data_IF_152941571790
#
_entry.id   IF_152941571790
#
_cell.length_a   1.000
_cell.length_b   1.000
_cell.length_c   1.000
_cell.angle_alpha   90.00
_cell.angle_beta   90.00
_cell.angle_gamma   90.00
#
_symmetry.space_group_name_H-M   'P 1'
#
loop_
_entity.id
_entity.type
_entity.pdbx_description
1 polymer ?
#
# COMPACT_ATOMS: atom_id res chain seq x y z
N UNK A 1 4.93 2.57 -6.07
CA UNK A 1 5.83 2.84 -5.62
C UNK A 1 6.82 1.71 -6.33
N UNK A 2 6.88 0.82 -5.52
CA UNK A 2 8.53 -0.23 -5.49
C UNK A 2 8.07 -0.87 -6.78
N UNK A 3 6.94 -1.36 -7.30
CA UNK A 3 6.56 -2.12 -8.50
C UNK A 3 7.20 -0.61 -9.86
N UNK A 4 7.47 0.62 -9.16
CA UNK A 4 7.57 1.46 -10.46
C UNK A 4 9.32 1.42 -10.53
N UNK A 5 9.99 1.11 -9.20
CA UNK A 5 11.39 1.09 -9.27
C UNK A 5 11.90 -0.71 -10.09
N UNK A 6 10.80 -1.84 -9.66
CA UNK A 6 11.24 -2.93 -10.55
C UNK A 6 10.86 -2.63 -12.23
N UNK A 7 9.58 -1.73 -12.43
CA UNK A 7 9.49 -0.91 -13.77
C UNK A 7 10.92 -0.39 -14.61
N UNK A 8 11.12 0.33 -13.75
CA UNK A 8 12.60 1.19 -13.71
C UNK A 8 14.02 0.44 -14.32
N UNK A 9 13.78 -0.86 -13.73
CA UNK A 9 14.86 -1.66 -14.02
C UNK A 9 14.68 -2.10 -15.61
N UNK A 10 13.68 -2.55 -16.32
CA UNK A 10 13.58 -2.53 -17.25
C UNK A 10 13.14 -1.91 -18.30
N UNK A 11 12.81 -0.97 -17.90
CA UNK A 11 12.73 0.88 -18.98
C UNK A 11 12.86 1.47 -17.83
N UNK A 12 14.19 2.33 -18.02
CA UNK A 12 14.49 3.33 -17.56
C UNK A 12 13.51 4.70 -17.34
N UNK A 13 12.78 5.06 -16.12
CA UNK A 13 12.09 6.26 -16.42
C UNK A 13 13.23 7.20 -16.12
N UNK A 14 12.50 8.59 -17.07
CA UNK A 14 13.46 9.65 -16.77
C UNK A 14 13.52 10.35 -15.98
N UNK A 15 14.31 10.78 -15.08
CA UNK A 15 14.81 11.44 -13.81
C UNK A 15 14.23 10.79 -12.55
N UNK A 16 13.66 10.09 -12.12
CA UNK A 16 13.71 8.88 -10.99
C UNK A 16 14.91 8.59 -10.51
N UNK A 17 15.50 9.26 -9.21
CA UNK A 17 16.18 9.22 -8.97
C UNK A 17 16.24 8.33 -7.34
N UNK A 18 15.52 8.31 -6.73
CA UNK A 18 15.11 7.35 -5.76
C UNK A 18 13.37 7.46 -5.16
N UNK A 19 13.24 6.17 -4.58
CA UNK A 19 12.18 5.99 -4.39
C UNK A 19 12.27 6.11 -2.83
N UNK A 20 11.09 6.48 -1.67
CA UNK A 20 10.86 6.38 -0.56
C UNK A 20 9.24 5.66 -0.40
N UNK A 21 9.28 5.02 0.27
CA UNK A 21 8.00 3.45 0.39
C UNK A 21 7.55 3.50 1.94
N UNK A 22 6.51 4.80 2.15
CA UNK A 22 6.25 4.66 3.66
C UNK A 22 4.85 3.69 4.09
N UNK A 23 4.60 2.63 4.84
CA UNK A 23 3.90 1.57 5.41
C UNK A 23 3.51 1.12 3.58
N UNK A 24 4.50 0.45 2.65
CA UNK A 24 3.78 -0.19 1.58
C UNK A 24 2.79 -0.78 1.65
N UNK A 25 1.46 -1.22 1.24
CA UNK A 25 0.96 -2.71 1.50
C UNK A 25 1.74 -3.78 0.15
N UNK A 26 2.94 -4.34 0.35
CA UNK A 26 3.24 -5.47 -0.34
C UNK A 26 2.96 -6.53 -0.07
N UNK A 27 1.68 -6.98 0.39
CA UNK A 27 0.82 -7.83 0.45
C UNK A 27 -0.47 -7.07 0.57
N UNK A 28 -1.09 -7.21 -0.45
CA UNK A 28 -2.42 -5.83 -0.49
C UNK A 28 -3.51 -6.97 0.20
N UNK A 29 -3.68 -8.30 0.26
CA UNK A 29 -4.21 -9.69 0.12
C UNK A 29 -4.27 -9.55 1.84
N UNK A 30 -2.85 -9.40 2.72
CA UNK A 30 -2.56 -9.06 3.77
C UNK A 30 -3.42 -8.01 4.48
N UNK A 31 -2.74 -7.11 4.23
CA UNK A 31 -3.48 -5.45 4.46
C UNK A 31 -5.06 -5.69 4.19
N UNK A 32 -5.60 -5.90 3.40
CA UNK A 32 -7.31 -6.66 3.31
C UNK A 32 -7.76 -7.17 4.63
N UNK A 33 -6.71 -8.33 5.03
CA UNK A 33 -7.65 -8.66 5.92
C UNK A 33 -7.39 -7.72 7.16
N UNK A 34 -5.90 -7.67 7.45
CA UNK A 34 -5.90 -6.91 8.96
C UNK A 34 -6.99 -5.85 8.93
N UNK A 35 -7.46 -5.28 7.79
CA UNK A 35 -8.38 -4.11 7.92
C UNK A 35 -9.62 -4.52 8.16
N UNK A 36 -10.13 -6.07 7.31
CA UNK A 36 -11.43 -6.26 8.35
C UNK A 36 -11.74 -7.12 9.33
N UNK A 37 -10.64 -7.59 9.88
CA UNK A 37 -10.34 -7.56 11.39
C UNK A 37 -10.46 -6.68 12.71
N UNK A 38 -10.37 -5.25 12.00
CA UNK A 38 -10.44 -4.47 13.19
C UNK A 38 -11.89 -3.82 12.63
N UNK A 39 -12.75 -4.18 13.32
CA UNK A 39 -14.08 -2.90 12.86
C UNK A 39 -14.34 -1.61 12.60
N UNK A 40 -13.04 -1.01 13.61
CA UNK A 40 -13.04 0.81 12.99
C UNK A 40 -12.72 1.06 12.00
N UNK A 41 -11.80 0.18 11.22
CA UNK A 41 -10.90 0.06 9.86
C UNK A 41 -11.63 -0.47 9.14
N UNK A 42 -12.48 -1.11 9.17
CA UNK A 42 -13.58 -1.98 8.47
C UNK A 42 -14.32 -1.23 7.81
N UNK A 43 -15.13 -0.33 8.85
CA UNK A 43 -16.33 0.86 8.83
C UNK A 43 -15.55 1.83 8.44
N UNK A 44 -14.76 2.50 8.54
CA UNK A 44 -14.23 3.48 7.64
C UNK A 44 -13.53 3.31 6.15
N UNK A 45 -12.85 2.65 6.45
CA UNK A 45 -12.05 1.81 4.63
C UNK A 45 -13.64 1.54 4.20
N UNK A 46 -14.89 0.91 4.24
CA UNK A 46 -15.52 0.62 3.74
C UNK A 46 -16.59 1.78 3.25
N UNK A 47 -16.81 2.63 4.26
CA UNK A 47 -17.31 4.16 3.97
C UNK A 47 -16.74 5.22 3.35
N UNK A 48 -15.41 5.03 2.89
CA UNK A 48 -14.81 5.76 2.23
C UNK A 48 -14.60 5.14 0.51
N UNK A 49 -14.65 3.91 0.64
CA UNK A 49 -14.63 3.32 -0.38
C UNK A 49 -15.80 3.30 -1.24
N UNK A 50 -17.12 3.06 -0.92
CA UNK A 50 -18.33 3.27 -0.86
C UNK A 50 -18.56 4.87 -1.50
N UNK A 51 -17.75 5.58 -0.96
CA UNK A 51 -18.63 7.10 -1.13
C UNK A 51 -17.51 7.00 -2.73
N UNK A 52 -16.64 6.91 -2.98
CA UNK A 52 -15.66 6.68 -4.16
C UNK A 52 -16.75 5.53 -5.16
N UNK A 53 -17.17 4.48 -4.90
CA UNK A 53 -17.57 3.85 -6.03
C UNK A 53 -19.05 4.53 -6.42
N UNK A 54 -19.90 5.16 -5.55
CA UNK A 54 -20.86 5.66 -5.88
C UNK A 54 -20.35 6.83 -6.82
N UNK A 55 -19.51 7.89 -6.41
CA UNK A 55 -19.40 8.72 -7.15
C UNK A 55 -19.41 8.16 -8.76
N UNK A 56 -17.79 7.25 -8.75
CA UNK A 56 -17.94 6.76 -10.05
C UNK A 56 -18.96 6.25 -11.07
N UNK A 57 -20.14 5.59 -10.27
CA UNK A 57 -21.27 5.23 -10.71
C UNK A 57 -21.92 6.46 -10.85
N UNK A 58 -21.94 7.23 -10.34
CA UNK A 58 -23.11 8.78 -10.98
C UNK A 58 -22.61 8.84 -11.99
N UNK A 59 -21.02 9.29 -12.53
CA UNK A 59 -19.98 9.60 -13.64
C UNK A 59 -20.38 8.89 -14.82
N UNK A 60 -20.76 7.54 -14.27
CA UNK A 60 -20.43 5.97 -15.44
C UNK A 60 -21.43 5.42 -15.45
N UNK A 61 -22.88 5.75 -15.68
CA UNK A 61 -24.42 4.47 -14.92
C UNK A 61 -24.59 3.79 -16.00
N UNK A 62 -24.26 3.99 -17.00
CA UNK A 62 -24.23 2.99 -18.18
C UNK A 62 -22.86 1.68 -18.16
N UNK A 63 -22.17 1.60 -17.23
CA UNK A 63 -20.61 0.86 -17.43
C UNK A 63 -20.88 0.37 -15.85
N UNK A 64 -21.03 0.98 -15.02
CA UNK A 64 -21.16 0.81 -13.46
C UNK A 64 -22.38 0.45 -12.57
N UNK A 65 -22.67 -0.71 -11.35
CA UNK A 65 -23.76 -0.64 -11.23
C UNK A 65 -23.45 -1.70 -9.80
N UNK A 66 -22.83 -0.85 -8.71
CA UNK A 66 -22.55 -1.16 -7.25
C UNK A 66 -23.27 -2.01 -6.24
N UNK A 67 -24.72 -1.89 -6.70
CA UNK A 67 -25.95 -1.95 -6.18
C UNK A 67 -25.44 -3.56 -5.16
N UNK A 68 -24.67 -4.47 -6.02
CA UNK A 68 -24.19 -5.67 -4.47
C UNK A 68 -23.17 -5.81 -3.98
N UNK A 69 -22.40 -5.00 -4.39
CA UNK A 69 -21.27 -4.37 -3.15
C UNK A 69 -21.75 -3.53 -2.26
N UNK A 70 -22.49 -2.92 -2.39
CA UNK A 70 -22.90 -2.22 -1.31
C UNK A 70 -23.41 -2.98 0.07
N UNK A 71 -24.13 -4.02 -0.51
CA UNK A 71 -24.41 -4.59 0.80
C UNK A 71 -23.00 -5.36 1.11
N UNK A 72 -22.57 -6.07 1.28
CA UNK A 72 -21.01 -6.15 1.60
C UNK A 72 -20.65 -5.44 2.58
N UNK A 73 -20.10 -6.10 3.30
CA UNK A 73 -19.67 -5.20 4.91
C UNK A 73 -18.54 -5.22 5.43
N UNK A 74 -17.47 -6.38 4.99
CA UNK A 74 -15.97 -6.09 4.66
C UNK A 74 -15.76 -6.20 3.23
N UNK A 75 -14.16 -5.64 3.37
CA UNK A 75 -13.61 -5.42 2.37
C UNK A 75 -12.96 -6.58 1.33
N UNK A 76 -12.30 -7.20 1.59
CA UNK A 76 -12.37 -8.80 0.98
C UNK A 76 -13.29 -9.37 0.22
N UNK A 77 -14.57 -9.17 0.84
CA UNK A 77 -15.54 -9.66 -0.42
C UNK A 77 -15.57 -8.73 -1.17
N UNK A 78 -15.98 -7.15 -0.83
CA UNK A 78 -15.88 -6.48 -1.57
C UNK A 78 -14.81 -6.14 -2.94
N UNK A 79 -13.85 -6.44 -2.70
CA UNK A 79 -12.92 -6.57 -3.77
C UNK A 79 -12.67 -7.92 -4.59
N UNK A 80 -13.46 -8.66 -3.99
CA UNK A 80 -13.99 -9.96 -4.89
C UNK A 80 -14.96 -9.91 -5.71
N UNK A 81 -15.89 -9.09 -5.47
CA UNK A 81 -17.15 -9.00 -6.33
C UNK A 81 -16.68 -7.54 -7.38
N UNK A 82 -15.50 -6.87 -6.99
CA UNK A 82 -15.09 -5.76 -8.14
C UNK A 82 -14.03 -6.52 -8.88
N UNK A 83 -13.48 -6.93 -8.54
CA UNK A 83 -12.28 -7.99 -9.26
C UNK A 83 -14.01 -8.88 -10.37
N UNK A 84 -14.56 -9.77 -9.85
CA UNK A 84 -15.20 -10.26 -10.81
C UNK A 84 -15.88 -9.88 -11.81
N UNK A 85 -16.45 -8.67 -11.22
CA UNK A 85 -17.56 -8.34 -12.29
C UNK A 85 -16.86 -6.90 -12.97
N UNK A 86 -15.94 -6.43 -12.71
CA UNK A 86 -14.98 -4.98 -13.33
C UNK A 86 -13.76 -5.00 -13.71
N UNK A 87 -13.05 -5.81 -13.52
CA UNK A 87 -11.87 -6.54 -13.61
C UNK A 87 -11.54 -7.51 -15.11
N UNK A 88 -10.25 -7.46 -15.25
CA UNK A 88 -9.99 -8.93 -16.55
C UNK A 88 -9.10 -9.97 -15.34
N UNK A 89 -9.25 -10.22 -13.97
CA UNK A 89 -8.42 -11.03 -13.51
C UNK A 89 -10.14 -11.88 -13.07
N UNK A 90 -9.75 -13.64 -12.66
CA UNK A 90 -10.78 -14.14 -12.55
C UNK A 90 -10.89 -14.50 -10.61
N UNK A 91 -10.12 -14.16 -10.24
CA UNK A 91 -10.87 -13.79 -8.59
C UNK A 91 -9.86 -13.12 -7.90
N UNK A 92 -10.13 -12.46 -6.50
CA UNK A 92 -9.47 -11.49 -5.74
C UNK A 92 -7.99 -12.14 -5.77
N UNK A 93 -7.97 -13.19 -5.56
CA UNK A 93 -6.60 -13.73 -5.08
C UNK A 93 -5.27 -13.23 -6.62
N UNK A 94 -5.98 -13.79 -7.76
CA UNK A 94 -5.04 -13.29 -8.65
C UNK A 94 -4.96 -11.83 -8.73
N UNK A 95 -6.16 -11.27 -8.72
CA UNK A 95 -5.79 -9.58 -8.14
C UNK A 95 -4.59 -9.29 -7.40
N UNK A 96 -4.96 -9.88 -6.24
CA UNK A 96 -3.65 -9.47 -4.82
C UNK A 96 -2.43 -10.07 -5.53
N UNK A 97 -2.11 -11.64 -5.97
CA UNK A 97 -1.00 -11.76 -6.43
C UNK A 97 -0.26 -10.79 -7.15
N UNK A 98 -0.57 -10.08 -8.42
CA UNK A 98 -0.11 -9.31 -9.60
C UNK A 98 0.16 -8.31 -9.08
N UNK A 99 -0.41 -7.80 -8.11
CA UNK A 99 -0.14 -6.32 -7.02
C UNK A 99 0.94 -6.89 -5.59
N UNK A 100 1.18 -7.88 -5.90
CA UNK A 100 1.66 -8.16 -4.20
C UNK A 100 3.72 -7.54 -4.72
N UNK A 101 4.28 -7.30 -4.20
CA UNK A 101 5.54 -6.93 -4.34
C UNK A 101 6.26 -7.60 -3.34
N UNK A 102 7.36 -8.98 -4.21
CA UNK A 102 8.04 -9.91 -3.64
C UNK A 102 9.59 -9.32 -2.92
N UNK A 103 10.20 -10.43 -1.94
CA UNK A 103 11.33 -10.24 -1.70
C UNK A 103 12.67 -9.74 -3.00
N UNK A 104 12.38 -11.15 -4.09
CA UNK A 104 13.42 -11.20 -4.69
C UNK A 104 13.03 -9.35 -5.95
N UNK A 105 12.03 -9.02 -5.77
CA UNK A 105 11.67 -7.77 -6.50
C UNK A 105 12.32 -6.82 -5.72
N UNK A 106 12.22 -6.91 -4.55
CA UNK A 106 12.36 -5.22 -3.61
C UNK A 106 14.03 -5.62 -3.74
N UNK A 107 14.84 -6.98 -3.37
CA UNK A 107 16.52 -7.02 -3.60
C UNK A 107 16.49 -6.65 -5.13
N UNK A 108 15.97 -7.08 -6.36
CA UNK A 108 16.55 -6.53 -7.66
C UNK A 108 16.79 -5.08 -7.72
N UNK A 109 15.93 -4.12 -6.66
CA UNK A 109 15.71 -2.85 -7.20
C UNK A 109 17.48 -1.98 -7.49
N UNK A 110 17.50 -0.97 -8.68
CA UNK A 110 18.46 -0.71 -9.11
C UNK A 110 17.92 1.03 -8.55
N UNK A 111 17.09 1.45 -8.57
CA UNK A 111 17.05 2.68 -8.22
C UNK A 111 17.38 2.65 -6.35
N UNK A 112 18.10 3.45 -5.63
CA UNK A 112 17.95 3.73 -4.46
C UNK A 112 16.39 4.26 -3.78
N UNK A 113 16.57 3.25 -3.00
CA UNK A 113 15.19 2.64 -2.24
C UNK A 113 14.98 2.81 -0.52
N UNK A 114 14.31 3.32 0.06
CA UNK A 114 13.82 3.77 1.48
C UNK A 114 13.02 3.02 1.58
N UNK A 115 12.60 2.20 2.43
CA UNK A 115 11.50 1.70 2.73
C UNK A 115 10.99 2.11 3.93
N UNK A 116 9.87 2.94 4.92
CA UNK A 116 9.87 3.21 6.35
C UNK A 116 8.42 2.16 6.77
N UNK A 117 8.67 1.60 8.23
CA UNK A 117 7.88 0.98 8.27
C UNK A 117 7.76 1.11 9.97
N UNK A 118 6.55 0.94 10.52
CA UNK A 118 6.26 0.82 11.46
C UNK A 118 6.25 -0.77 12.70
N UNK A 119 6.37 -1.15 13.72
CA UNK A 119 5.70 -2.19 14.04
C UNK A 119 4.41 -2.44 14.44
N UNK A 120 3.79 -0.81 15.11
CA UNK A 120 2.95 -0.92 15.42
C UNK A 120 1.51 -0.51 14.74
N UNK A 121 1.66 -0.78 13.17
CA UNK A 121 1.02 -0.82 11.97
C UNK A 121 0.17 -1.50 11.53
N UNK A 122 -1.41 -1.08 12.55
CA UNK A 122 -2.28 -2.19 12.19
C UNK A 122 -3.02 -2.75 11.09
N UNK A 123 -2.63 -2.10 10.00
CA UNK A 123 -2.89 -1.92 8.83
C UNK A 123 -2.15 -2.94 7.80
N UNK A 124 -0.71 -2.54 7.81
CA UNK A 124 0.39 -3.68 7.04
C UNK A 124 0.85 -4.54 8.24
N UNK A 125 1.10 -5.35 8.06
CA UNK A 125 1.79 -6.82 8.89
C UNK A 125 3.19 -6.36 8.41
N UNK A 126 3.90 -6.09 9.94
CA UNK A 126 4.99 -5.81 9.90
C UNK A 126 6.20 -7.08 9.25
N UNK A 127 5.43 -8.30 9.52
CA UNK A 127 6.32 -9.81 8.86
C UNK A 127 6.79 -9.49 7.69
N UNK A 128 5.87 -8.84 6.76
CA UNK A 128 5.41 -8.75 5.39
C UNK A 128 6.78 -8.07 4.75
N UNK A 129 7.58 -6.75 6.02
CA UNK A 129 8.55 -5.81 5.23
C UNK A 129 9.46 -6.29 5.96
N UNK A 130 9.77 -7.30 7.10
CA UNK A 130 10.60 -8.21 7.35
C UNK A 130 11.32 -8.92 7.04
N UNK A 131 10.61 -9.27 5.85
CA UNK A 131 11.00 -11.02 5.15
C UNK A 131 11.69 -10.03 3.67
N UNK A 132 11.71 -8.44 3.70
CA UNK A 132 12.92 -8.08 3.10
C UNK A 132 14.57 -7.76 3.75
N UNK A 133 15.32 -8.30 2.68
CA UNK A 133 16.72 -8.01 3.15
C UNK A 133 17.49 -6.85 2.98
N UNK A 134 17.49 -6.05 3.39
CA UNK A 134 18.87 -4.72 2.75
C UNK A 134 19.47 -4.81 1.92
N UNK A 135 19.86 -4.12 0.58
CA UNK A 135 20.82 -4.22 -0.41
C UNK A 135 21.62 -3.23 -0.32
N UNK A 136 22.09 -3.26 -1.40
CA UNK A 136 23.39 -1.88 -1.64
C UNK A 136 22.34 -0.76 -2.44
N UNK A 137 21.37 -0.65 -2.67
CA UNK A 137 20.41 0.24 -2.97
C UNK A 137 18.60 -0.10 -2.33
N UNK A 138 18.84 -0.54 -1.33
CA UNK A 138 17.63 -0.66 -0.34
C UNK A 138 17.74 -0.73 0.85
N UNK A 139 17.09 0.39 1.44
CA UNK A 139 17.35 0.69 3.22
C UNK A 139 15.78 0.70 4.04
N UNK A 140 15.49 -0.36 4.67
CA UNK A 140 14.55 -0.67 5.39
C UNK A 140 14.65 0.03 6.95
N UNK A 141 14.01 1.11 7.22
CA UNK A 141 13.62 1.99 8.39
C UNK A 141 12.66 1.17 9.36
N UNK A 142 12.56 0.32 10.21
CA UNK A 142 11.51 -0.27 10.72
C UNK A 142 11.48 0.90 12.48
N UNK A 143 10.36 1.82 12.80
CA UNK A 143 10.01 1.86 14.00
C UNK A 143 9.27 1.40 15.06
N UNK A 144 9.63 1.78 16.31
CA UNK A 144 8.83 0.57 16.89
C UNK A 144 7.03 0.92 17.38
N UNK A 145 7.04 2.17 17.03
CA UNK A 145 5.80 3.06 16.82
C UNK A 145 5.70 4.32 15.96
N UNK A 146 4.83 3.87 15.39
CA UNK A 146 4.33 4.98 14.22
C UNK A 146 2.95 5.24 13.53
N UNK A 147 2.36 3.65 13.94
CA UNK A 147 1.12 3.61 13.13
C UNK A 147 0.90 3.18 11.40
N UNK A 148 0.26 3.36 11.28
CA UNK A 148 0.01 3.65 9.99
C UNK A 148 -0.03 5.39 9.23
N UNK A 149 0.97 5.36 9.11
CA UNK A 149 1.36 6.85 8.59
C UNK A 149 1.39 7.58 9.18
N UNK A 150 1.29 7.73 10.81
CA UNK A 150 1.55 8.55 11.88
C UNK A 150 2.59 9.20 11.97
N UNK A 151 3.15 8.56 12.25
CA UNK A 151 5.45 8.63 13.32
C UNK A 151 4.88 10.00 13.86
N UNK A 152 4.07 10.22 15.20
CA UNK A 152 3.84 11.10 15.73
C UNK A 152 4.48 10.37 17.68
N UNK A 153 5.52 11.42 17.70
CA UNK A 153 5.43 11.41 19.18
C UNK A 153 4.77 12.21 19.97
N UNK A 154 4.18 12.11 20.92
CA UNK A 154 3.62 12.79 21.86
C UNK A 154 4.21 13.91 22.81
N UNK A 155 5.21 13.56 22.95
CA UNK A 155 5.94 14.33 23.82
C UNK A 155 7.18 14.25 23.96
N UNK A 156 8.10 15.24 23.14
CA UNK A 156 7.29 16.71 22.73
C UNK A 156 6.62 16.08 21.52
N UNK A 157 5.61 16.58 20.97
CA UNK A 157 5.10 16.90 20.02
C UNK A 157 6.00 16.96 18.66
N UNK A 158 6.40 15.59 18.37
CA UNK A 158 7.06 15.62 16.88
C UNK A 158 6.37 15.11 15.97
N UNK A 159 6.70 15.48 14.70
CA UNK A 159 5.86 14.41 13.31
C UNK A 159 7.21 14.25 13.03
N UNK A 160 7.55 13.06 13.16
CA UNK A 160 9.12 12.62 13.12
C UNK A 160 8.95 12.50 10.99
N UNK A 161 7.76 11.68 10.59
CA UNK A 161 8.09 11.27 8.87
C UNK A 161 8.30 12.57 8.27
N UNK A 162 8.09 13.73 8.21
CA UNK A 162 8.17 15.03 7.55
C UNK A 162 9.52 14.92 7.17
N UNK A 163 10.44 15.14 8.56
CA UNK A 163 11.85 15.16 8.38
C UNK A 163 12.66 13.91 8.03
N UNK A 164 12.13 12.81 8.55
CA UNK A 164 12.74 11.71 7.71
C UNK A 164 12.47 11.82 5.62
N UNK A 165 11.53 11.98 5.44
CA UNK A 165 11.36 12.17 3.76
C UNK A 165 12.00 13.74 3.46
N UNK A 166 12.26 14.19 3.87
CA UNK A 166 13.19 15.30 3.54
C UNK A 166 14.80 15.22 3.28
N UNK A 167 15.29 14.39 4.00
CA UNK A 167 16.62 13.71 4.31
C UNK A 167 16.60 13.04 2.74
N UNK A 168 15.81 12.16 2.80
CA UNK A 168 15.54 10.90 1.74
C UNK A 168 15.42 11.54 0.10
N UNK A 169 15.00 12.89 0.54
CA UNK A 169 14.95 13.74 -1.07
C UNK A 169 15.99 14.96 -0.83
N UNK A 170 16.75 15.16 0.03
CA UNK A 170 18.26 15.81 -0.19
C UNK A 170 19.23 14.92 -0.50
N UNK A 171 19.04 13.60 -0.63
CA UNK A 171 19.88 12.36 -0.77
C UNK A 171 19.83 12.35 -1.99
N UNK A 172 18.83 12.78 -3.16
CA UNK A 172 18.56 12.54 -4.70
C UNK A 172 18.81 13.68 -5.31
N UNK A 173 19.41 15.00 -4.69
CA UNK A 173 20.04 15.99 -5.19
C UNK A 173 21.12 15.71 -5.23
#
# INVERSE_FOLDING_TARGET
>A
VLRLGDAHNREPIPNLRRIVAICPAVRPDAAAWAIDNITAYRLYFRARWMQSLRAKQSLFPETYNFAAVERLRAIVPMTEALVRDYSQWQNAQEYFDHYSVSPQMVAGLRVPTTIIAARDDAVIPIADIEAFAPSANVDIQITETGGHMGFVDVFPYRRWLPGAILEELERAL
#
